data_IF_249527972227
#
_entry.id   IF_249527972227
#
_cell.length_a   1.000
_cell.length_b   1.000
_cell.length_c   1.000
_cell.angle_alpha   90.00
_cell.angle_beta   90.00
_cell.angle_gamma   90.00
#
_symmetry.space_group_name_H-M   'P 1'
#
loop_
_entity.id
_entity.type
_entity.pdbx_description
1 polymer ?
#
# COMPACT_ATOMS: atom_id res chain seq x y z
N UNK A 1 -10.70 -13.91 -25.84
CA UNK A 1 -10.57 -13.13 -24.43
C UNK A 1 -10.07 -13.82 -23.67
N UNK A 2 -9.72 -15.32 -23.59
CA UNK A 2 -8.95 -16.17 -22.63
C UNK A 2 -7.44 -16.04 -22.67
N UNK A 3 -6.70 -15.79 -23.46
CA UNK A 3 -5.47 -15.43 -23.39
C UNK A 3 -4.75 -14.16 -22.73
N UNK A 4 -5.66 -13.01 -22.78
CA UNK A 4 -5.38 -11.94 -22.11
C UNK A 4 -5.81 -12.03 -21.06
N UNK A 5 -6.73 -12.64 -20.28
CA UNK A 5 -7.60 -13.03 -18.59
C UNK A 5 -6.07 -13.78 -18.03
N UNK A 6 -5.88 -15.04 -18.66
CA UNK A 6 -4.74 -15.62 -18.02
C UNK A 6 -3.24 -14.67 -18.41
N UNK A 7 -3.12 -14.06 -18.84
CA UNK A 7 -1.61 -13.03 -19.21
C UNK A 7 -1.55 -12.14 -17.93
N UNK A 8 -3.22 -12.16 -17.67
CA UNK A 8 -3.56 -11.06 -16.53
C UNK A 8 -2.97 -11.52 -15.36
N UNK A 9 -3.74 -12.90 -15.57
CA UNK A 9 -3.90 -13.31 -14.09
C UNK A 9 -2.38 -14.01 -13.70
N UNK A 10 -1.62 -14.68 -14.95
CA UNK A 10 -0.45 -15.16 -14.53
C UNK A 10 0.84 -13.88 -13.91
N UNK A 11 0.81 -12.65 -14.46
CA UNK A 11 0.95 -11.00 -13.77
C UNK A 11 0.84 -10.82 -12.53
N UNK A 12 -0.58 -10.69 -12.17
CA UNK A 12 -1.31 -10.56 -10.95
C UNK A 12 -0.32 -11.44 -9.88
N UNK A 13 -0.37 -12.76 -10.43
CA UNK A 13 -0.08 -13.69 -9.38
C UNK A 13 1.45 -14.05 -9.24
N UNK A 14 2.22 -13.64 -10.49
CA UNK A 14 4.00 -13.31 -10.31
C UNK A 14 4.23 -12.12 -9.56
N UNK A 15 3.45 -10.96 -9.86
CA UNK A 15 4.01 -9.73 -9.30
C UNK A 15 3.76 -9.21 -8.18
N UNK A 16 2.47 -9.76 -8.06
CA UNK A 16 1.51 -8.90 -6.58
C UNK A 16 1.53 -10.06 -5.69
N UNK A 17 0.96 -11.34 -6.33
CA UNK A 17 0.91 -12.56 -4.78
C UNK A 17 2.29 -12.91 -4.79
N UNK A 18 3.08 -13.21 -5.70
CA UNK A 18 4.41 -13.47 -4.84
C UNK A 18 5.19 -12.05 -3.78
N UNK A 19 4.43 -11.53 -4.30
CA UNK A 19 5.84 -10.27 -3.19
C UNK A 19 4.90 -10.05 -2.05
N UNK A 20 3.64 -10.42 -1.81
CA UNK A 20 2.85 -10.25 -1.01
C UNK A 20 3.49 -11.85 0.11
N UNK A 21 3.35 -12.41 -1.05
CA UNK A 21 3.60 -13.74 0.26
C UNK A 21 5.24 -13.28 0.52
N UNK A 22 6.35 -12.94 -0.14
CA UNK A 22 7.43 -12.57 0.62
C UNK A 22 7.61 -12.16 1.71
N UNK A 23 6.78 -11.06 1.52
CA UNK A 23 7.00 -9.92 2.47
C UNK A 23 6.15 -10.53 3.73
N UNK A 24 5.49 -11.26 3.40
CA UNK A 24 4.25 -11.53 4.82
C UNK A 24 3.46 -10.46 5.09
N UNK A 25 2.55 -10.01 4.23
CA UNK A 25 2.04 -8.52 4.15
C UNK A 25 0.70 -9.54 5.30
N UNK A 26 0.51 -8.15 6.46
CA UNK A 26 -0.74 -8.71 7.37
C UNK A 26 -2.03 -7.87 6.58
N UNK A 27 -3.41 -8.47 7.14
CA UNK A 27 -4.52 -7.62 6.59
C UNK A 27 -5.05 -6.44 7.12
N UNK A 28 -4.56 -5.80 7.88
CA UNK A 28 -4.53 -4.90 8.43
C UNK A 28 -3.37 -3.98 7.72
N UNK A 29 -1.95 -4.57 7.38
CA UNK A 29 -1.17 -3.57 6.73
C UNK A 29 -1.41 -3.01 5.39
N UNK A 30 -2.00 -4.16 4.56
CA UNK A 30 -2.84 -3.96 3.64
C UNK A 30 -4.09 -3.32 3.62
N UNK A 31 -4.72 -2.81 4.50
CA UNK A 31 -5.95 -2.49 4.75
C UNK A 31 -5.48 -0.62 4.65
N UNK A 32 -4.52 -0.64 5.55
CA UNK A 32 -3.98 0.56 5.54
C UNK A 32 -3.29 1.07 3.72
N UNK A 33 -2.37 0.26 2.99
CA UNK A 33 -1.80 0.15 1.75
C UNK A 33 -3.27 1.06 0.58
N UNK A 34 -4.57 -0.04 1.11
CA UNK A 34 -5.58 0.48 0.31
C UNK A 34 -6.46 1.65 0.44
N UNK A 35 -6.00 2.16 1.57
CA UNK A 35 -6.43 3.18 2.09
C UNK A 35 -5.71 4.50 1.47
N UNK A 36 -4.22 4.18 1.69
CA UNK A 36 -3.62 5.23 1.02
C UNK A 36 -3.34 4.70 -0.64
N UNK A 37 -3.38 4.30 -1.28
CA UNK A 37 -3.56 4.10 -2.99
C UNK A 37 -5.24 4.78 -3.36
N UNK A 38 -6.55 4.47 -2.18
CA UNK A 38 -7.61 4.95 -2.63
C UNK A 38 -7.49 7.00 -2.54
N UNK A 39 -6.48 7.82 -1.45
CA UNK A 39 -5.97 9.11 -1.65
C UNK A 39 -5.26 9.21 -2.91
N UNK A 40 -4.49 8.27 -3.44
CA UNK A 40 -2.86 8.55 -4.15
C UNK A 40 -3.51 8.60 -5.60
N UNK A 41 -5.16 8.29 -5.86
CA UNK A 41 -4.89 8.16 -7.11
C UNK A 41 -6.06 9.08 -7.92
N UNK A 42 -5.82 10.17 -8.71
CA UNK A 42 -7.08 10.78 -9.73
C UNK A 42 -8.42 10.81 -9.42
N UNK A 43 -8.20 11.71 -8.53
CA UNK A 43 -10.01 12.36 -8.01
C UNK A 43 -10.13 12.88 -9.19
N UNK A 44 -9.83 12.96 -10.51
CA UNK A 44 -10.51 13.61 -11.67
C UNK A 44 -11.82 14.55 -11.55
N UNK A 45 -11.60 15.66 -11.50
CA UNK A 45 -12.80 16.86 -11.51
C UNK A 45 -12.96 17.09 -9.73
N UNK A 46 -12.58 17.13 -9.18
CA UNK A 46 -12.05 17.52 -7.47
C UNK A 46 -11.36 19.42 -7.67
N UNK A 47 -12.37 20.26 -7.03
CA UNK A 47 -11.83 21.40 -6.69
C UNK A 47 -10.37 21.28 -6.30
N UNK A 48 -10.03 22.11 -5.93
CA UNK A 48 -8.31 22.21 -4.85
C UNK A 48 -8.93 22.13 -3.66
N UNK A 49 -9.71 22.52 -3.07
CA UNK A 49 -10.38 22.13 -1.66
C UNK A 49 -10.49 20.99 -1.71
N UNK A 50 -10.77 20.28 -2.46
CA UNK A 50 -11.18 18.58 -1.97
C UNK A 50 -10.05 18.11 -2.59
N UNK A 51 -8.81 18.61 -3.73
CA UNK A 51 -7.82 17.87 -3.48
C UNK A 51 -6.70 17.79 -2.41
N UNK A 52 -6.60 19.71 -1.75
CA UNK A 52 -6.27 19.40 -0.16
C UNK A 52 -6.88 18.70 0.67
N UNK A 53 -8.00 17.89 1.10
CA UNK A 53 -8.88 17.21 1.70
C UNK A 53 -7.96 15.73 1.74
N UNK A 54 -8.28 15.55 0.11
CA UNK A 54 -7.20 14.02 -0.28
C UNK A 54 -6.16 13.70 0.47
N UNK A 55 -5.44 14.70 -0.28
CA UNK A 55 -3.49 14.50 0.30
C UNK A 55 -3.36 14.56 1.91
N UNK A 56 -4.56 15.70 2.57
CA UNK A 56 -4.26 15.16 3.81
C UNK A 56 -4.60 13.60 4.46
N UNK A 57 -6.14 13.62 4.16
CA UNK A 57 -6.25 12.16 4.36
C UNK A 57 -4.96 11.12 3.88
N UNK A 58 -4.67 11.32 2.99
CA UNK A 58 -3.44 10.02 2.52
C UNK A 58 -2.43 10.18 3.14
N UNK A 59 -1.95 11.54 3.70
CA UNK A 59 -0.63 11.96 4.62
C UNK A 59 -0.66 11.25 6.25
N UNK A 60 -2.21 11.39 6.22
CA UNK A 60 -2.66 10.97 7.74
C UNK A 60 -2.50 9.37 7.58
N UNK A 61 -3.13 8.93 6.65
CA UNK A 61 -3.10 7.06 6.69
C UNK A 61 -1.66 6.67 6.79
N UNK A 62 -0.56 7.35 5.65
CA UNK A 62 0.83 7.37 5.83
C UNK A 62 1.55 7.09 6.74
N UNK A 63 1.01 7.85 7.49
CA UNK A 63 1.54 8.07 9.30
C UNK A 63 0.88 7.23 10.15
N UNK A 64 -0.40 7.42 9.79
CA UNK A 64 -0.73 5.88 10.83
C UNK A 64 -0.59 4.19 10.29
N UNK A 65 0.04 4.06 9.16
CA UNK A 65 0.91 2.89 9.05
C UNK A 65 2.23 2.70 9.62
N UNK A 66 3.02 3.68 9.48
CA UNK A 66 4.06 4.29 10.03
C UNK A 66 4.05 3.52 11.69
N UNK A 67 3.43 4.49 12.28
CA UNK A 67 3.09 3.90 13.91
C UNK A 67 2.29 2.73 14.32
N UNK A 68 1.62 2.21 12.82
CA UNK A 68 1.18 0.71 13.48
C UNK A 68 2.12 -0.11 13.10
N UNK A 69 2.95 0.04 12.41
CA UNK A 69 4.60 -0.90 11.89
C UNK A 69 5.03 -0.50 13.75
N UNK A 70 5.26 0.46 14.26
CA UNK A 70 6.52 0.46 15.26
C UNK A 70 5.30 -0.35 16.62
N UNK A 71 4.12 0.20 16.29
CA UNK A 71 3.61 -0.13 17.57
C UNK A 71 2.97 -1.64 17.60
N UNK A 72 2.72 -2.34 16.90
CA UNK A 72 2.37 -3.86 16.55
C UNK A 72 3.52 -4.72 16.19
N UNK A 73 4.87 -4.21 16.19
CA UNK A 73 6.00 -5.09 15.72
C UNK A 73 6.83 -4.36 17.31
N UNK A 74 7.09 -4.64 18.11
CA UNK A 74 7.80 -4.37 19.44
C UNK A 74 8.77 -5.15 19.35
N UNK A 75 8.99 -6.51 18.65
CA UNK A 75 10.02 -7.67 18.33
C UNK A 75 11.03 -7.14 17.10
N UNK A 76 10.87 -6.05 16.69
CA UNK A 76 11.72 -5.63 15.85
C UNK A 76 12.69 -4.41 16.36
N UNK A 77 13.58 -4.35 16.32
CA UNK A 77 14.30 -2.91 15.98
C UNK A 77 14.25 -1.95 15.13
N UNK A 78 14.93 -0.75 15.07
CA UNK A 78 14.17 0.48 14.44
C UNK A 78 14.72 0.37 13.27
N UNK A 79 15.93 -0.34 13.36
CA UNK A 79 16.07 -0.36 11.25
C UNK A 79 15.20 -1.22 10.76
N UNK A 80 14.81 -2.31 11.50
CA UNK A 80 13.94 -3.57 11.22
C UNK A 80 12.39 -2.67 10.81
N UNK A 81 12.12 -1.69 11.85
CA UNK A 81 10.89 -1.48 11.48
C UNK A 81 10.97 -0.45 10.29
N UNK A 82 11.64 0.28 10.11
CA UNK A 82 12.11 1.18 8.81
C UNK A 82 11.99 0.57 7.92
N UNK A 83 12.82 -0.57 7.36
CA UNK A 83 13.08 -1.59 6.58
C UNK A 83 11.42 -2.11 6.13
N UNK A 84 10.69 -2.57 7.22
CA UNK A 84 9.29 -2.90 7.38
C UNK A 84 8.20 -1.95 6.56
N UNK A 85 7.95 -0.87 6.99
CA UNK A 85 7.89 0.53 6.44
C UNK A 85 8.04 0.94 5.04
N UNK A 86 9.27 1.16 4.65
CA UNK A 86 10.27 0.80 3.23
C UNK A 86 9.26 -0.30 2.31
N UNK A 87 9.34 -1.36 2.32
CA UNK A 87 8.79 -2.57 2.10
C UNK A 87 7.40 -2.40 1.84
N UNK A 88 6.64 -2.34 2.83
CA UNK A 88 4.85 -1.53 2.55
C UNK A 88 4.79 -0.67 1.71
N UNK A 89 5.31 0.56 1.72
CA UNK A 89 5.05 1.45 0.88
C UNK A 89 6.14 1.06 -0.58
N UNK A 90 6.65 -0.01 -0.72
CA UNK A 90 7.24 -0.51 -1.72
C UNK A 90 6.84 -1.07 -2.66
N UNK A 91 5.25 -1.75 -2.52
CA UNK A 91 4.46 -2.24 -2.96
C UNK A 91 3.09 -1.46 -3.25
N UNK A 92 3.08 -0.30 -2.89
CA UNK A 92 2.11 0.65 -3.68
C UNK A 92 2.03 0.60 -5.02
N UNK A 93 3.44 0.01 -6.15
CA UNK A 93 2.74 0.27 -7.64
C UNK A 93 2.01 -1.14 -7.61
N UNK A 94 2.46 -2.18 -7.02
CA UNK A 94 1.52 -3.70 -6.94
C UNK A 94 0.29 -3.23 -7.29
N UNK A 95 -0.36 -2.05 -6.43
CA UNK A 95 -1.59 -2.38 -6.13
C UNK A 95 -2.24 -1.21 -6.65
N UNK A 96 -1.83 -0.66 -7.09
CA UNK A 96 -2.28 0.66 -8.32
C UNK A 96 -2.50 0.40 -9.74
#
# INVERSE_FOLDING_TARGET
>A
FNEFLQSLVEYLHRNVGTIFHEIQITAEEYSFLKTIVLFSGGVVGLTDAGHNVVLRAQRRYSALLSEYVVSSRPDLNHSEQLRRISQLFGIIPCIM
#
